data_IF_465335531896
#
_entry.id   IF_465335531896
#
_cell.length_a   1.000
_cell.length_b   1.000
_cell.length_c   1.000
_cell.angle_alpha   90.00
_cell.angle_beta   90.00
_cell.angle_gamma   90.00
#
_symmetry.space_group_name_H-M   'P 1'
#
loop_
_entity.id
_entity.type
_entity.pdbx_description
1 polymer ?
#
# COMPACT_ATOMS: atom_id res chain seq x y z
N UNK A 1 -13.09 29.42 5.59
CA UNK A 1 -13.50 29.84 7.12
C UNK A 1 -14.03 28.33 7.21
N UNK A 2 -12.80 26.97 7.92
CA UNK A 2 -13.03 26.07 8.01
C UNK A 2 -13.24 26.07 9.48
N UNK A 3 -14.80 25.23 9.74
CA UNK A 3 -14.67 24.92 11.27
C UNK A 3 -13.40 24.40 11.98
N UNK A 4 -12.99 24.99 12.44
CA UNK A 4 -12.06 24.44 13.81
C UNK A 4 -13.04 23.63 15.07
N UNK A 5 -13.42 22.30 14.26
CA UNK A 5 -13.78 21.62 15.39
C UNK A 5 -12.68 21.38 16.08
N UNK A 6 -12.41 21.53 17.22
CA UNK A 6 -11.29 20.82 18.41
C UNK A 6 -11.85 19.40 18.01
N UNK A 7 -10.29 19.07 17.57
CA UNK A 7 -10.40 17.41 17.49
C UNK A 7 -10.37 16.83 19.16
N UNK A 8 -11.01 16.63 19.60
CA UNK A 8 -11.21 15.74 21.19
C UNK A 8 -10.30 14.50 21.34
N UNK A 9 -9.28 14.61 21.18
CA UNK A 9 -8.34 13.60 21.54
C UNK A 9 -8.74 12.33 22.65
N UNK A 10 -8.79 10.91 22.83
CA UNK A 10 -9.23 10.30 23.89
C UNK A 10 -7.64 10.21 24.73
N UNK A 11 -7.88 9.85 25.67
CA UNK A 11 -6.60 9.64 26.94
C UNK A 11 -5.22 8.75 26.01
N UNK A 12 -5.77 7.87 25.72
CA UNK A 12 -4.62 7.32 24.81
C UNK A 12 -3.95 8.31 23.42
N UNK A 13 -5.02 8.70 23.05
CA UNK A 13 -4.51 9.43 21.56
C UNK A 13 -3.64 10.83 22.52
N UNK A 14 -3.89 11.07 23.42
CA UNK A 14 -3.04 12.12 23.83
C UNK A 14 -1.79 11.50 25.04
N UNK A 15 -1.94 10.50 25.22
CA UNK A 15 -0.81 9.89 25.79
C UNK A 15 -0.01 9.76 24.52
N UNK A 16 -0.17 9.04 23.53
CA UNK A 16 0.65 9.18 22.08
C UNK A 16 1.35 9.90 21.61
N UNK A 17 0.64 10.96 21.81
CA UNK A 17 1.01 12.70 21.37
C UNK A 17 1.94 12.53 22.11
N UNK A 18 2.00 12.26 23.98
CA UNK A 18 2.88 12.96 24.63
C UNK A 18 4.07 11.95 24.44
N UNK A 19 3.93 10.48 24.07
CA UNK A 19 5.17 9.69 24.18
C UNK A 19 6.09 10.10 23.02
N UNK A 20 5.41 10.73 21.72
CA UNK A 20 6.05 10.91 20.52
C UNK A 20 6.88 12.42 20.66
N UNK A 21 6.44 13.37 21.87
CA UNK A 21 7.01 14.50 22.19
C UNK A 21 8.27 14.17 23.10
N UNK A 22 7.88 13.49 23.82
CA UNK A 22 9.26 13.23 25.10
C UNK A 22 9.94 12.29 25.00
N UNK A 23 10.12 11.04 23.61
CA UNK A 23 10.71 10.10 23.64
C UNK A 23 11.44 10.35 22.07
N UNK A 24 12.41 9.78 21.90
CA UNK A 24 13.06 9.89 20.24
C UNK A 24 12.35 8.80 19.73
N UNK A 25 12.13 7.37 20.17
CA UNK A 25 11.37 6.42 19.28
C UNK A 25 9.87 6.25 20.38
N UNK A 26 9.34 6.24 19.22
CA UNK A 26 7.86 5.39 20.05
C UNK A 26 6.70 4.54 19.18
N UNK A 27 6.29 3.77 19.68
CA UNK A 27 5.33 3.07 18.16
C UNK A 27 3.75 3.43 18.96
N UNK A 28 3.36 3.65 18.02
CA UNK A 28 1.38 3.62 18.20
C UNK A 28 0.83 2.51 17.26
N UNK A 29 0.16 1.62 18.13
CA UNK A 29 -0.53 0.49 17.23
C UNK A 29 -1.65 0.20 17.61
N UNK A 30 -2.79 0.02 16.58
CA UNK A 30 -4.22 -0.56 17.07
C UNK A 30 -4.72 -1.05 15.84
N UNK A 31 -5.84 -1.61 15.88
CA UNK A 31 -6.82 -1.69 15.05
C UNK A 31 -7.34 -0.94 13.63
N UNK A 32 -8.25 -1.23 13.00
CA UNK A 32 -9.28 -0.77 12.03
C UNK A 32 -9.79 0.08 12.98
N UNK A 33 -10.07 1.87 12.90
CA UNK A 33 -11.29 2.84 13.59
C UNK A 33 -10.88 2.91 14.97
N UNK A 34 -9.46 2.96 15.52
CA UNK A 34 -8.83 2.92 16.25
C UNK A 34 -8.95 4.57 16.96
N UNK A 35 -8.39 5.38 15.54
CA UNK A 35 -8.15 6.20 15.49
C UNK A 35 -6.72 6.45 15.26
N UNK A 36 -5.86 5.80 14.54
CA UNK A 36 -4.40 6.09 14.07
C UNK A 36 -4.42 7.35 13.45
N UNK A 37 -4.78 7.75 12.48
CA UNK A 37 -4.73 8.74 11.63
C UNK A 37 -5.06 10.04 12.48
N UNK A 38 -6.49 10.10 13.10
CA UNK A 38 -6.40 11.47 14.44
C UNK A 38 -5.41 11.50 15.17
N UNK A 39 -4.35 10.64 15.81
CA UNK A 39 -3.60 10.79 16.29
C UNK A 39 -2.23 11.06 15.52
N UNK A 40 -1.77 10.37 14.90
CA UNK A 40 -0.74 11.08 13.57
C UNK A 40 -1.34 12.47 13.55
N UNK A 41 -2.10 12.98 12.79
CA UNK A 41 -2.36 14.64 12.66
C UNK A 41 -2.01 15.33 14.05
N UNK A 42 -2.69 14.56 15.17
CA UNK A 42 -2.42 15.62 16.17
C UNK A 42 -0.77 15.79 16.41
N UNK A 43 -0.02 14.51 16.12
CA UNK A 43 1.18 14.85 16.47
C UNK A 43 2.05 16.10 15.41
N UNK A 44 1.82 15.70 14.26
CA UNK A 44 1.86 16.68 12.94
C UNK A 44 1.61 18.08 13.70
N UNK A 45 0.51 18.44 13.86
CA UNK A 45 0.19 19.85 14.20
C UNK A 45 1.12 20.16 15.54
N UNK A 46 1.25 19.30 16.44
CA UNK A 46 2.28 19.66 17.37
C UNK A 46 3.63 19.59 17.14
N UNK A 47 3.99 19.36 16.32
CA UNK A 47 5.73 19.13 15.63
C UNK A 47 5.91 20.14 14.49
N UNK A 48 4.49 20.72 14.11
CA UNK A 48 4.79 21.77 12.62
C UNK A 48 4.81 22.87 13.94
N UNK A 49 4.04 23.07 14.99
CA UNK A 49 4.14 24.62 15.81
C UNK A 49 4.98 24.52 16.77
N UNK A 50 6.01 23.42 16.58
CA UNK A 50 7.37 23.70 17.29
C UNK A 50 8.20 23.99 16.35
N UNK A 51 7.91 24.36 14.84
CA UNK A 51 8.62 24.36 13.87
C UNK A 51 9.66 23.30 13.47
N UNK A 52 9.19 22.07 13.84
CA UNK A 52 10.10 20.91 13.32
C UNK A 52 9.99 20.50 12.16
N UNK A 53 10.87 20.09 11.32
CA UNK A 53 10.67 19.23 9.71
C UNK A 53 10.19 17.84 10.03
N UNK A 54 9.45 17.81 9.44
CA UNK A 54 8.35 16.77 9.35
C UNK A 54 8.19 15.69 7.83
N UNK A 55 8.95 14.46 8.14
CA UNK A 55 8.61 13.56 7.19
C UNK A 55 8.04 12.05 7.22
N UNK A 56 7.00 12.03 6.13
CA UNK A 56 5.99 11.21 6.43
C UNK A 56 6.02 10.03 5.64
N UNK A 57 6.18 9.00 5.91
CA UNK A 57 6.20 7.78 4.77
C UNK A 57 5.64 6.20 5.18
N UNK A 58 5.39 5.39 3.90
CA UNK A 58 4.40 4.21 4.32
C UNK A 58 5.50 3.37 3.15
N UNK A 59 5.31 1.87 3.56
CA UNK A 59 5.70 1.14 2.89
C UNK A 59 5.37 0.97 1.32
N UNK A 60 4.20 0.89 1.04
CA UNK A 60 3.75 0.93 -0.44
C UNK A 60 3.18 2.53 -0.89
N UNK A 61 3.06 2.41 -2.06
CA UNK A 61 2.74 4.12 -2.80
C UNK A 61 1.23 4.03 -2.76
N UNK A 62 0.38 2.91 -2.31
CA UNK A 62 -1.43 3.49 -1.69
C UNK A 62 -0.70 3.87 -0.63
N UNK A 63 -0.49 3.05 0.57
CA UNK A 63 -0.66 3.13 1.90
C UNK A 63 -0.16 5.44 2.13
N UNK A 64 1.18 5.53 1.41
CA UNK A 64 1.73 6.88 1.25
C UNK A 64 0.74 7.75 0.81
N UNK A 65 0.00 7.84 -0.55
CA UNK A 65 -1.42 8.13 -1.03
C UNK A 65 -2.78 8.30 0.08
N UNK A 66 -2.72 7.46 0.56
CA UNK A 66 -3.89 7.68 1.85
C UNK A 66 -3.46 8.52 3.04
N UNK A 67 -2.17 8.20 3.09
CA UNK A 67 -1.39 9.04 4.34
C UNK A 67 -1.22 10.68 3.84
N UNK A 68 -1.14 10.72 2.63
CA UNK A 68 -1.25 11.99 2.21
C UNK A 68 -2.64 12.83 2.03
N UNK A 69 -3.33 11.88 1.68
CA UNK A 69 -5.29 12.14 1.65
C UNK A 69 -5.46 12.38 2.91
N UNK A 70 -4.93 12.01 4.17
CA UNK A 70 -5.60 11.94 5.57
C UNK A 70 -5.53 13.09 6.47
N UNK A 71 -3.43 13.15 6.09
CA UNK A 71 -3.41 14.12 6.78
C UNK A 71 -3.17 15.70 6.29
N UNK A 72 -3.15 15.47 5.19
CA UNK A 72 -2.65 17.37 4.18
C UNK A 72 -1.88 17.23 4.19
N UNK A 73 -0.54 16.11 4.72
CA UNK A 73 0.48 16.80 4.24
C UNK A 73 1.19 15.71 3.28
N UNK A 74 2.34 15.48 2.41
CA UNK A 74 2.68 15.22 1.55
C UNK A 74 3.42 13.85 2.71
N UNK A 75 3.17 12.54 1.77
CA UNK A 75 3.53 11.56 2.29
C UNK A 75 4.44 10.15 1.39
N UNK A 76 5.59 10.02 1.16
CA UNK A 76 6.28 9.14 0.41
C UNK A 76 6.51 7.77 0.63
N UNK A 77 6.72 7.10 -0.13
CA UNK A 77 7.01 5.50 0.37
C UNK A 77 8.68 5.43 0.59
N UNK A 78 8.80 4.97 1.60
CA UNK A 78 10.25 4.73 2.64
C UNK A 78 11.51 4.63 1.46
N UNK A 79 11.15 3.72 0.22
CA UNK A 79 11.55 3.90 -1.09
C UNK A 79 12.31 4.95 -1.27
N UNK A 80 11.21 5.38 -2.04
CA UNK A 80 11.31 7.46 -2.31
C UNK A 80 12.01 7.69 -0.95
N UNK A 81 11.74 8.10 -0.10
CA UNK A 81 12.57 8.63 1.43
C UNK A 81 13.66 8.22 1.26
N UNK A 82 14.20 6.91 1.10
CA UNK A 82 15.84 6.90 0.83
C UNK A 82 16.59 6.83 0.00
N UNK A 83 15.84 7.37 -1.07
CA UNK A 83 16.37 7.96 -3.34
C UNK A 83 16.96 6.58 -3.31
N UNK A 84 16.26 5.96 -4.06
CA UNK A 84 16.77 4.82 -4.49
C UNK A 84 18.06 4.91 -5.97
N UNK A 85 19.40 4.54 -5.95
CA UNK A 85 20.35 4.92 -6.30
C UNK A 85 20.32 3.86 -8.25
N UNK A 86 20.44 4.77 -8.99
CA UNK A 86 20.02 4.02 -10.53
C UNK A 86 21.25 3.40 -10.57
N UNK A 87 22.39 3.13 -9.97
CA UNK A 87 23.51 2.38 -10.50
C UNK A 87 24.47 1.27 -9.39
N UNK A 88 23.81 0.06 -9.38
CA UNK A 88 24.09 -0.59 -7.88
C UNK A 88 25.60 -1.60 -9.31
N UNK A 89 26.04 -1.07 -10.02
CA UNK A 89 27.56 -1.71 -10.74
C UNK A 89 28.79 -0.78 -9.72
N UNK A 90 28.44 0.80 -10.19
CA UNK A 90 29.23 1.78 -9.59
C UNK A 90 29.55 1.72 -8.21
N UNK A 91 28.77 1.12 -7.35
CA UNK A 91 29.49 0.85 -5.75
C UNK A 91 30.02 -0.55 -5.92
N UNK A 92 31.59 -0.48 -5.81
CA UNK A 92 32.21 -1.24 -5.11
C UNK A 92 31.90 -1.62 -3.65
N UNK A 93 31.08 -1.35 -2.59
CA UNK A 93 30.65 -1.38 -1.36
C UNK A 93 29.90 -2.20 -1.13
N UNK A 94 30.14 -3.73 -0.68
CA UNK A 94 28.79 -4.48 -0.52
C UNK A 94 28.01 -4.11 0.83
N UNK A 95 28.09 -3.22 1.73
CA UNK A 95 27.36 -2.62 2.42
C UNK A 95 26.42 -1.73 2.55
N UNK A 96 25.99 -0.94 0.71
CA UNK A 96 25.55 0.35 0.78
C UNK A 96 24.06 -0.82 0.13
N UNK A 97 22.75 -0.33 0.74
CA UNK A 97 21.69 -1.42 0.88
C UNK A 97 21.04 -0.86 -0.79
N UNK A 98 21.80 -0.01 -1.75
CA UNK A 98 21.42 0.44 -3.11
C UNK A 98 20.28 1.94 -2.83
N UNK A 99 20.64 2.45 -1.79
CA UNK A 99 19.96 3.72 -1.28
C UNK A 99 20.97 4.59 -0.85
N UNK A 100 20.48 5.80 -1.78
CA UNK A 100 21.16 7.41 -1.55
C UNK A 100 21.35 8.09 -0.46
N UNK A 101 20.69 7.44 0.28
CA UNK A 101 20.25 7.96 1.99
C UNK A 101 20.76 6.99 2.26
N UNK A 102 21.60 7.62 3.72
CA UNK A 102 22.52 6.40 4.33
C UNK A 102 23.26 6.96 5.48
N UNK A 103 24.22 6.16 6.11
CA UNK A 103 25.21 6.96 7.53
C UNK A 103 25.97 8.22 6.82
N UNK A 104 26.54 8.35 5.56
CA UNK A 104 27.27 8.90 4.68
C UNK A 104 26.49 10.00 4.02
N UNK A 105 24.89 10.07 3.75
CA UNK A 105 24.29 11.19 3.16
C UNK A 105 22.80 10.80 4.17
N UNK A 106 22.64 11.40 5.31
CA UNK A 106 21.59 10.84 5.90
C UNK A 106 19.78 12.06 5.63
N UNK A 107 19.52 11.76 6.58
CA UNK A 107 17.84 12.26 5.81
C UNK A 107 17.94 13.15 7.20
N UNK A 108 17.77 14.47 6.83
CA UNK A 108 18.10 15.42 7.46
C UNK A 108 16.66 15.76 7.85
N UNK A 109 16.27 16.36 8.97
CA UNK A 109 14.81 16.00 9.23
C UNK A 109 14.76 15.75 10.87
N UNK A 110 13.39 16.54 11.63
CA UNK A 110 13.77 16.62 13.01
C UNK A 110 12.58 15.45 13.75
N UNK A 111 11.48 14.75 12.49
CA UNK A 111 10.82 13.98 13.20
C UNK A 111 10.22 12.92 11.52
N UNK A 112 10.52 11.66 11.68
CA UNK A 112 9.86 11.25 10.95
C UNK A 112 8.36 9.96 11.19
N UNK A 113 7.86 10.44 10.41
CA UNK A 113 6.90 9.58 10.91
C UNK A 113 6.34 8.04 10.03
N UNK A 114 5.94 6.84 10.56
CA UNK A 114 5.87 5.76 9.52
C UNK A 114 4.85 4.82 9.92
N UNK A 115 3.76 4.98 8.49
CA UNK A 115 2.49 4.83 8.73
C UNK A 115 2.86 2.71 8.25
N UNK A 116 1.94 2.11 8.76
CA UNK A 116 1.72 0.42 8.39
C UNK A 116 2.58 -0.31 8.44
N UNK A 117 3.38 0.30 9.49
CA UNK A 117 4.69 -0.82 9.74
C UNK A 117 4.34 -2.27 9.92
N UNK A 118 3.86 -3.08 9.98
CA UNK A 118 3.64 -4.87 9.64
C UNK A 118 4.07 -4.55 8.45
N UNK A 119 3.88 -3.91 7.81
CA UNK A 119 4.05 -4.74 6.23
C UNK A 119 6.02 -3.94 5.60
N UNK A 120 6.88 -3.33 6.91
CA UNK A 120 7.86 -2.92 7.08
C UNK A 120 9.14 -4.46 7.21
N UNK A 121 9.99 -4.89 6.29
CA UNK A 121 11.11 -5.93 6.54
C UNK A 121 11.94 -5.72 7.23
N UNK A 122 12.53 -6.45 7.85
CA UNK A 122 13.99 -6.32 8.27
C UNK A 122 15.07 -5.60 7.61
N UNK A 123 15.27 -5.74 6.05
CA UNK A 123 16.34 -4.83 5.52
C UNK A 123 15.88 -3.60 4.96
N UNK A 124 14.83 -3.63 4.91
CA UNK A 124 13.75 -1.88 4.76
C UNK A 124 14.33 -1.30 5.78
N UNK A 125 13.68 -1.61 6.87
CA UNK A 125 13.92 -0.96 8.29
C UNK A 125 15.43 -1.18 9.04
N UNK A 126 16.40 -1.41 8.29
CA UNK A 126 17.79 -1.41 8.56
C UNK A 126 18.36 -0.26 7.89
N UNK A 127 18.16 -0.49 6.34
CA UNK A 127 18.31 1.05 5.52
C UNK A 127 17.61 2.45 6.43
N UNK A 128 16.53 2.07 6.60
CA UNK A 128 16.31 3.51 7.15
C UNK A 128 16.62 4.12 8.29
N UNK A 129 17.01 2.97 9.63
CA UNK A 129 17.66 3.33 10.28
C UNK A 129 18.93 3.91 10.30
N UNK A 130 19.82 3.05 9.20
CA UNK A 130 21.12 3.58 8.59
C UNK A 130 20.69 4.94 7.98
N UNK A 131 20.22 5.78 7.99
CA UNK A 131 19.86 6.73 7.04
C UNK A 131 19.37 8.06 8.04
N UNK A 132 19.19 7.31 9.45
CA UNK A 132 18.75 8.65 10.00
C UNK A 132 20.00 9.08 11.23
N UNK A 133 19.68 10.63 11.43
CA UNK A 133 20.73 10.72 12.47
C UNK A 133 20.59 10.87 13.97
N UNK A 134 21.55 10.49 15.01
CA UNK A 134 20.88 10.64 16.55
C UNK A 134 20.38 12.21 16.64
N UNK A 135 18.95 11.65 17.34
CA UNK A 135 18.34 13.09 17.38
C UNK A 135 17.06 13.15 16.87
N UNK A 136 16.92 12.63 15.39
CA UNK A 136 15.61 13.07 14.47
C UNK A 136 14.55 11.75 15.73
N UNK A 137 13.95 12.24 15.44
CA UNK A 137 12.49 11.27 15.92
C UNK A 137 11.59 10.38 14.99
N UNK A 138 11.62 9.31 15.74
CA UNK A 138 11.12 8.01 14.60
C UNK A 138 9.97 7.29 15.27
N UNK A 139 8.39 7.82 14.68
CA UNK A 139 7.63 7.41 15.22
C UNK A 139 6.76 6.33 14.23
N UNK A 140 6.71 4.98 15.06
CA UNK A 140 6.18 3.64 13.81
C UNK A 140 5.15 3.81 14.19
N UNK A 141 4.06 3.55 13.31
CA UNK A 141 2.64 3.17 13.22
C UNK A 141 2.46 2.08 12.71
N UNK A 142 1.24 1.13 13.18
CA UNK A 142 1.03 0.02 12.59
C UNK A 142 -0.20 -0.56 13.48
N UNK A 143 -0.43 -1.76 13.10
CA UNK A 143 -1.17 -2.86 13.34
C UNK A 143 -1.10 -3.94 13.50
N UNK A 144 -0.56 -4.46 14.76
CA UNK A 144 0.39 -5.27 15.34
C UNK A 144 -0.30 -7.08 14.83
N UNK A 145 -1.89 -6.71 14.78
CA UNK A 145 -2.45 -8.01 14.60
C UNK A 145 -2.83 -8.36 12.66
N UNK A 146 -2.47 -7.14 12.42
CA UNK A 146 -2.28 -7.25 10.45
C UNK A 146 -1.16 -8.07 10.13
N UNK A 147 -1.34 -9.35 8.86
CA UNK A 147 -0.34 -9.62 8.63
C UNK A 147 1.02 -8.96 8.07
N UNK A 148 2.12 -9.81 8.89
CA UNK A 148 3.32 -9.44 8.60
C UNK A 148 3.97 -9.24 7.03
N UNK A 149 4.94 -8.81 7.65
CA UNK A 149 6.08 -8.16 5.87
C UNK A 149 6.19 -9.74 5.09
N UNK A 150 5.91 -9.68 3.78
CA UNK A 150 6.34 -10.65 2.80
C UNK A 150 8.01 -10.92 2.81
N UNK A 151 8.80 -9.73 3.33
CA UNK A 151 10.12 -10.15 3.37
C UNK A 151 10.61 -10.14 4.62
N UNK A 152 11.88 -10.88 5.13
CA UNK A 152 12.41 -11.20 5.82
C UNK A 152 12.12 -10.24 7.75
N UNK A 153 11.16 -11.38 8.69
CA UNK A 153 11.41 -9.95 10.15
C UNK A 153 10.08 -9.93 10.07
N UNK A 154 9.61 -9.13 11.30
CA UNK A 154 8.39 -9.32 11.91
C UNK A 154 9.04 -7.77 12.74
N UNK A 155 9.38 -6.78 12.26
CA UNK A 155 9.52 -5.56 13.12
C UNK A 155 8.98 -5.07 14.13
N UNK A 156 7.23 -4.88 13.47
CA UNK A 156 6.62 -4.23 14.40
C UNK A 156 6.21 -4.77 15.61
N UNK A 157 5.95 -6.10 15.61
CA UNK A 157 5.88 -7.29 16.68
C UNK A 157 7.19 -7.23 17.90
N UNK A 158 8.12 -7.42 16.93
CA UNK A 158 9.04 -7.70 17.38
C UNK A 158 9.96 -6.79 18.45
N UNK A 159 9.51 -5.09 18.18
CA UNK A 159 9.82 -4.37 18.65
C UNK A 159 8.84 -3.59 20.07
N UNK A 160 7.45 -4.59 19.73
CA UNK A 160 6.48 -4.23 21.24
C UNK A 160 6.96 -5.40 21.60
N UNK A 161 7.75 -6.48 21.33
CA UNK A 161 7.95 -7.51 22.11
C UNK A 161 8.77 -7.00 23.15
N UNK A 162 9.60 -6.45 22.63
CA UNK A 162 11.03 -6.03 23.10
C UNK A 162 11.11 -5.51 24.24
N UNK A 163 9.59 -4.59 24.74
CA UNK A 163 9.67 -3.80 25.68
C UNK A 163 10.39 -2.54 26.30
N UNK A 164 11.21 -2.62 24.92
CA UNK A 164 12.52 -1.64 25.10
C UNK A 164 11.71 0.02 24.90
N UNK A 165 11.11 0.06 23.95
CA UNK A 165 10.52 1.51 23.36
C UNK A 165 9.00 1.53 23.93
N UNK A 166 8.55 2.68 24.19
CA UNK A 166 7.49 3.41 24.56
C UNK A 166 6.25 2.72 23.31
N UNK A 167 5.23 2.04 23.63
CA UNK A 167 4.28 1.74 23.31
C UNK A 167 2.84 2.05 23.58
N UNK A 168 2.20 2.45 22.60
CA UNK A 168 1.00 3.06 23.22
C UNK A 168 -0.26 2.15 21.97
N UNK A 169 -1.18 1.62 22.83
CA UNK A 169 -2.26 0.83 21.94
C UNK A 169 -3.54 1.42 21.83
N UNK A 170 -3.94 1.50 21.21
CA UNK A 170 -5.12 2.33 20.58
C UNK A 170 -6.06 1.16 20.50
N UNK A 171 -6.86 1.10 21.62
CA UNK A 171 -8.24 -0.14 21.58
C UNK A 171 -9.59 0.27 21.52
N UNK A 172 -9.87 1.86 21.66
CA UNK A 172 -11.18 2.58 21.26
C UNK A 172 -11.63 2.00 19.94
N UNK A 173 -12.86 1.61 19.72
CA UNK A 173 -13.32 1.76 17.90
C UNK A 173 -13.91 3.00 18.75
N UNK A 174 -13.32 4.26 17.71
CA UNK A 174 -14.60 5.24 17.49
C UNK A 174 -15.77 5.15 17.10
N UNK A 175 -17.44 5.49 17.04
CA UNK A 175 -18.61 5.88 17.09
C UNK A 175 -18.63 5.36 15.47
N UNK A 176 -17.96 6.08 14.41
CA UNK A 176 -18.00 6.07 13.10
C UNK A 176 -17.50 4.76 12.61
N UNK A 177 -16.36 4.15 13.24
CA UNK A 177 -15.80 2.95 12.97
C UNK A 177 -17.06 1.98 13.54
N UNK A 178 -17.77 1.86 14.65
CA UNK A 178 -18.84 1.12 15.03
C UNK A 178 -20.12 0.60 14.13
N UNK A 179 -20.34 1.99 13.20
CA UNK A 179 -21.00 1.76 12.54
C UNK A 179 -20.94 0.87 11.15
N UNK A 180 -19.86 0.41 10.56
CA UNK A 180 -18.99 -0.20 9.70
C UNK A 180 -18.62 -1.68 10.13
N UNK A 181 -19.24 -2.70 10.21
CA UNK A 181 -19.40 -4.06 10.08
C UNK A 181 -18.38 -4.57 9.46
N UNK A 182 -17.63 -4.85 8.41
CA UNK A 182 -15.90 -4.57 7.93
C UNK A 182 -15.40 -4.51 9.40
N UNK A 183 -15.16 -3.13 10.15
CA UNK A 183 -14.73 -3.10 11.31
C UNK A 183 -14.65 -3.72 12.15
N UNK A 184 -16.00 -3.82 12.78
CA UNK A 184 -16.59 -4.72 14.03
C UNK A 184 -16.19 -6.50 13.80
N UNK A 185 -16.47 -6.27 12.52
CA UNK A 185 -16.14 -8.05 12.46
C UNK A 185 -14.43 -8.27 12.14
N UNK A 186 -13.86 -7.34 12.17
CA UNK A 186 -12.37 -7.25 11.84
C UNK A 186 -12.07 -7.60 13.41
N UNK A 187 -12.77 -6.75 14.29
CA UNK A 187 -11.98 -6.90 15.93
C UNK A 187 -12.63 -8.03 16.38
N UNK A 188 -13.59 -8.71 16.04
CA UNK A 188 -14.25 -9.87 16.38
C UNK A 188 -13.52 -11.39 15.89
N UNK A 189 -12.96 -11.40 14.13
CA UNK A 189 -11.87 -12.12 14.18
C UNK A 189 -10.87 -12.46 14.70
N UNK A 190 -10.24 -10.70 14.63
CA UNK A 190 -9.06 -11.41 15.90
C UNK A 190 -9.10 -12.13 17.54
N UNK A 191 -10.39 -11.25 17.89
CA UNK A 191 -10.67 -11.93 19.22
C UNK A 191 -10.98 -13.49 19.40
N UNK A 192 -11.25 -14.14 18.00
CA UNK A 192 -12.11 -15.48 17.99
C UNK A 192 -12.89 -15.41 18.08
N UNK A 193 -13.93 -14.41 17.97
CA UNK A 193 -15.30 -14.14 18.71
C UNK A 193 -16.19 -14.43 16.79
N UNK A 194 -17.24 -15.15 16.92
CA UNK A 194 -18.39 -15.28 15.84
C UNK A 194 -18.77 -14.02 15.02
N UNK A 195 -18.75 -14.07 14.10
CA UNK A 195 -19.39 -12.84 13.02
C UNK A 195 -20.50 -13.10 12.97
N UNK A 196 -21.42 -11.96 12.77
CA UNK A 196 -22.72 -11.98 12.51
C UNK A 196 -22.79 -12.29 10.61
N UNK A 197 -23.49 -12.87 9.87
CA UNK A 197 -23.18 -13.14 8.28
C UNK A 197 -24.91 -13.61 7.82
N UNK A 198 -26.17 -12.29 8.35
CA UNK A 198 -27.14 -12.32 8.25
C UNK A 198 -27.37 -11.32 7.05
N UNK A 199 -26.45 -10.69 6.56
CA UNK A 199 -26.83 -9.70 5.58
C UNK A 199 -27.52 -8.89 5.65
N UNK A 200 -27.28 -8.41 6.52
CA UNK A 200 -28.30 -6.55 7.36
C UNK A 200 -27.45 -5.48 7.14
N UNK A 201 -26.26 -6.08 7.35
CA UNK A 201 -25.16 -4.93 6.63
C UNK A 201 -25.16 -4.07 5.89
N UNK A 202 -24.51 -2.95 6.07
CA UNK A 202 -23.84 -1.99 5.13
C UNK A 202 -22.93 -1.89 3.96
N UNK A 203 -22.19 -3.06 4.86
CA UNK A 203 -20.84 -2.93 3.88
C UNK A 203 -20.27 -4.02 4.21
N UNK A 204 -20.62 -5.13 4.94
CA UNK A 204 -20.38 -6.61 5.33
C UNK A 204 -21.38 -7.77 4.69
N UNK A 205 -20.85 -8.46 3.63
CA UNK A 205 -22.37 -9.62 3.39
C UNK A 205 -21.71 -10.62 3.22
N UNK A 206 -22.25 -11.75 3.20
CA UNK A 206 -21.71 -13.06 3.19
C UNK A 206 -22.61 -13.99 2.31
N UNK A 207 -22.19 -14.04 1.33
CA UNK A 207 -22.54 -14.99 0.22
C UNK A 207 -22.24 -16.33 0.13
N UNK A 208 -23.50 -17.11 0.81
CA UNK A 208 -22.68 -18.63 0.79
C UNK A 208 -22.89 -19.50 -0.73
N UNK A 209 -21.99 -20.04 -0.88
CA UNK A 209 -22.26 -21.05 -2.27
C UNK A 209 -20.34 -21.88 -2.27
N UNK A 210 -21.21 -22.97 -3.03
CA UNK A 210 -20.03 -24.21 -2.62
C UNK A 210 -19.06 -24.38 -4.37
N UNK A 211 -19.79 -24.29 -5.59
CA UNK A 211 -19.93 -24.52 -6.36
C UNK A 211 -18.89 -23.43 -6.92
N UNK A 212 -17.81 -23.85 -7.47
CA UNK A 212 -16.68 -22.55 -8.29
C UNK A 212 -17.30 -21.92 -9.33
N UNK A 213 -17.84 -22.51 -9.90
CA UNK A 213 -18.93 -21.99 -11.40
C UNK A 213 -19.48 -20.90 -11.09
N UNK A 214 -20.28 -21.42 -10.13
CA UNK A 214 -21.49 -20.69 -9.28
C UNK A 214 -21.10 -19.16 -8.39
N UNK A 215 -19.44 -19.13 -8.11
CA UNK A 215 -19.09 -18.29 -7.04
C UNK A 215 -18.56 -17.47 -8.08
N UNK A 216 -17.75 -17.97 -9.25
CA UNK A 216 -17.15 -16.96 -10.57
C UNK A 216 -18.49 -16.21 -11.34
N UNK A 217 -19.52 -17.23 -11.54
CA UNK A 217 -20.80 -15.85 -12.27
C UNK A 217 -21.08 -15.26 -11.42
N UNK A 218 -21.17 -15.45 -9.98
CA UNK A 218 -22.27 -14.15 -8.93
C UNK A 218 -20.93 -13.23 -8.55
N UNK A 219 -19.61 -13.48 -8.59
CA UNK A 219 -18.49 -12.56 -8.58
C UNK A 219 -18.53 -11.36 -9.79
N UNK A 220 -18.46 -12.09 -10.94
CA UNK A 220 -18.94 -11.16 -12.29
C UNK A 220 -19.75 -10.58 -11.98
N UNK A 221 -21.34 -10.91 -11.84
CA UNK A 221 -22.43 -10.25 -12.16
C UNK A 221 -22.29 -9.18 -10.62
N UNK A 222 -21.44 -9.41 -9.58
CA UNK A 222 -21.40 -8.37 -8.52
C UNK A 222 -20.18 -7.18 -9.19
N UNK A 223 -18.89 -7.27 -9.95
CA UNK A 223 -18.38 -6.61 -10.27
C UNK A 223 -18.73 -5.44 -11.70
N UNK A 224 -19.23 -6.41 -12.30
CA UNK A 224 -19.98 -5.83 -13.29
C UNK A 224 -21.18 -5.16 -13.03
N UNK A 225 -22.06 -5.45 -12.49
CA UNK A 225 -23.79 -4.90 -12.01
C UNK A 225 -23.48 -4.44 -11.10
N UNK A 226 -23.42 -4.97 -9.74
CA UNK A 226 -24.03 -4.44 -8.52
C UNK A 226 -23.27 -3.65 -7.98
N UNK A 227 -22.22 -3.96 -7.63
CA UNK A 227 -20.81 -3.40 -6.43
C UNK A 227 -20.68 -1.88 -7.50
N UNK A 228 -20.45 -1.79 -8.25
CA UNK A 228 -19.93 -0.60 -8.98
C UNK A 228 -21.24 0.75 -8.31
N UNK A 229 -22.43 0.28 -8.57
CA UNK A 229 -23.41 1.16 -8.45
C UNK A 229 -23.87 1.35 -6.90
N UNK A 230 -23.58 0.44 -6.23
CA UNK A 230 -23.44 0.32 -4.83
C UNK A 230 -22.52 1.29 -3.97
N UNK A 231 -21.33 1.10 -4.31
CA UNK A 231 -20.10 1.93 -3.94
C UNK A 231 -19.98 3.09 -4.57
N UNK A 232 -20.39 3.46 -5.66
CA UNK A 232 -20.44 4.53 -6.50
C UNK A 232 -18.76 4.39 -6.90
N UNK A 233 -18.08 3.22 -7.41
CA UNK A 233 -16.92 3.07 -7.91
C UNK A 233 -17.09 2.15 -9.69
N UNK A 234 -15.72 2.61 -10.24
CA UNK A 234 -15.34 1.58 -11.31
C UNK A 234 -14.99 0.18 -10.89
N UNK A 235 -15.93 -0.76 -12.07
CA UNK A 235 -15.35 -1.56 -12.11
C UNK A 235 -13.74 -2.02 -11.67
N UNK A 236 -12.72 -1.42 -12.38
CA UNK A 236 -11.65 -1.29 -12.26
C UNK A 236 -11.03 -1.36 -10.53
N UNK A 237 -12.35 -0.18 -9.45
CA UNK A 237 -11.67 -0.09 -8.69
C UNK A 237 -12.22 -1.31 -7.28
N UNK A 238 -12.44 -2.13 -8.47
CA UNK A 238 -13.61 -3.13 -6.60
C UNK A 238 -11.90 -4.18 -7.50
N UNK A 239 -11.40 -4.59 -5.63
CA UNK A 239 -10.63 -5.65 -6.32
C UNK A 239 -11.48 -6.76 -5.41
N UNK A 240 -10.79 -8.20 -6.61
CA UNK A 240 -11.03 -9.60 -5.98
C UNK A 240 -10.04 -10.03 -5.06
N UNK A 241 -10.16 -10.68 -3.83
CA UNK A 241 -9.48 -11.27 -3.31
C UNK A 241 -9.24 -12.83 -2.85
N UNK A 242 -8.24 -13.91 -3.08
CA UNK A 242 -8.38 -14.60 -3.07
C UNK A 242 -7.36 -15.46 -2.18
N UNK A 243 -7.14 -16.31 -1.12
CA UNK A 243 -6.03 -17.13 -0.50
C UNK A 243 -5.40 -17.65 -1.04
N UNK A 244 -5.78 -18.53 -2.68
CA UNK A 244 -4.53 -19.34 -3.38
C UNK A 244 -3.90 -19.01 -5.06
N UNK A 245 -3.30 -19.11 -5.12
CA UNK A 245 -2.80 -18.95 -6.55
C UNK A 245 -3.18 -19.44 -7.83
N UNK A 246 -3.29 -21.04 -7.15
CA UNK A 246 -3.62 -21.84 -8.34
C UNK A 246 -5.26 -22.76 -8.05
N UNK A 247 -5.58 -23.63 -8.92
CA UNK A 247 -6.71 -23.84 -8.76
C UNK A 247 -7.75 -23.31 -9.30
N UNK A 248 -9.07 -23.95 -8.91
CA UNK A 248 -10.36 -23.64 -9.52
C UNK A 248 -11.17 -21.96 -9.11
N UNK A 249 -10.26 -21.63 -7.95
CA UNK A 249 -10.70 -20.13 -7.41
C UNK A 249 -8.92 -19.73 -7.03
N UNK A 250 -8.30 -20.00 -7.64
CA UNK A 250 -7.01 -19.55 -7.19
C UNK A 250 -6.63 -18.19 -8.75
N UNK A 251 -6.15 -17.24 -8.50
CA UNK A 251 -5.25 -16.00 -8.91
C UNK A 251 -4.97 -16.19 -10.42
N UNK A 252 -4.68 -16.75 -10.81
CA UNK A 252 -4.12 -17.49 -12.54
C UNK A 252 -5.41 -17.52 -12.93
N UNK A 253 -6.30 -18.49 -12.66
CA UNK A 253 -7.42 -18.32 -13.57
C UNK A 253 -8.83 -17.23 -13.03
N UNK A 254 -8.86 -16.36 -11.74
CA UNK A 254 -9.35 -15.76 -11.88
C UNK A 254 -8.95 -14.28 -12.74
N UNK A 255 -7.58 -14.53 -12.55
CA UNK A 255 -7.48 -13.23 -13.70
C UNK A 255 -7.78 -13.09 -15.22
N UNK A 256 -7.53 -14.82 -15.73
CA UNK A 256 -7.76 -14.81 -17.01
C UNK A 256 -9.42 -14.49 -17.52
N UNK A 257 -10.59 -15.14 -16.02
CA UNK A 257 -11.97 -15.38 -16.79
C UNK A 257 -12.23 -13.59 -16.26
N UNK A 258 -11.63 -12.91 -15.41
CA UNK A 258 -11.57 -11.47 -14.90
C UNK A 258 -11.37 -10.69 -16.18
N UNK A 259 -10.25 -11.04 -17.36
CA UNK A 259 -9.51 -9.96 -18.43
C UNK A 259 -10.94 -10.05 -19.25
N UNK A 260 -10.81 -11.53 -19.40
CA UNK A 260 -12.39 -11.57 -20.44
C UNK A 260 -13.72 -11.13 -20.62
N UNK A 261 -14.20 -10.92 -19.35
CA UNK A 261 -15.25 -10.24 -19.08
C UNK A 261 -14.78 -8.63 -18.78
N UNK A 262 -14.20 -8.29 -18.03
CA UNK A 262 -14.07 -6.68 -17.89
C UNK A 262 -13.18 -6.33 -19.01
N UNK A 263 -11.85 -6.71 -19.64
CA UNK A 263 -11.15 -6.15 -20.71
C UNK A 263 -10.94 -7.18 -21.54
N UNK A 264 -12.19 -7.51 -22.72
CA UNK A 264 -12.61 -8.07 -23.76
C UNK A 264 -11.88 -7.97 -24.53
N UNK A 265 -11.41 -8.37 -25.69
CA UNK A 265 -10.51 -8.35 -26.87
C UNK A 265 -11.57 -7.69 -27.91
N UNK A 266 -11.04 -6.89 -28.69
CA UNK A 266 -11.63 -5.77 -29.60
C UNK A 266 -10.66 -5.47 -30.75
N UNK A 267 -11.36 -5.58 -31.54
CA UNK A 267 -10.57 -4.91 -32.62
C UNK A 267 -9.48 -3.90 -33.00
N UNK A 268 -8.41 -3.81 -32.89
CA UNK A 268 -7.54 -2.51 -32.91
C UNK A 268 -6.96 -2.53 -31.93
N UNK A 269 -7.41 -3.84 -30.33
CA UNK A 269 -6.91 -3.52 -29.22
C UNK A 269 -5.16 -4.04 -29.37
N UNK A 270 -4.23 -3.42 -28.85
CA UNK A 270 -2.94 -4.69 -28.92
C UNK A 270 -2.92 -5.63 -27.84
N UNK A 271 -2.36 -6.58 -28.49
CA UNK A 271 -2.17 -7.80 -26.98
C UNK A 271 -1.15 -8.26 -27.49
N UNK A 272 -0.23 -8.71 -26.06
CA UNK A 272 1.35 -9.61 -25.73
C UNK A 272 0.64 -10.74 -25.32
N UNK A 273 1.31 -11.70 -26.11
CA UNK A 273 1.54 -13.12 -25.31
C UNK A 273 2.56 -13.28 -24.09
N UNK A 274 2.83 -13.87 -23.13
CA UNK A 274 3.85 -14.03 -22.30
C UNK A 274 3.76 -15.43 -21.52
N UNK A 275 4.79 -16.55 -21.89
CA UNK A 275 4.60 -17.23 -21.19
C UNK A 275 2.72 -18.40 -21.52
N UNK A 276 2.17 -18.08 -20.43
CA UNK A 276 0.73 -18.88 -20.07
C UNK A 276 -0.53 -17.59 -19.94
N UNK A 277 0.50 -16.26 -20.14
CA UNK A 277 -0.94 -14.98 -19.73
C UNK A 277 -0.58 -14.06 -21.26
N UNK A 278 -1.20 -13.70 -21.00
CA UNK A 278 -2.12 -12.57 -22.40
C UNK A 278 -2.12 -11.12 -21.48
N UNK A 279 -1.30 -10.44 -21.91
CA UNK A 279 -1.70 -8.73 -21.63
C UNK A 279 -2.00 -8.16 -22.63
N UNK A 280 -3.23 -7.27 -22.20
CA UNK A 280 -3.88 -6.61 -23.23
C UNK A 280 -4.17 -5.27 -22.71
N UNK A 281 -3.97 -4.20 -23.75
CA UNK A 281 -4.57 -2.70 -23.69
C UNK A 281 -5.23 -2.52 -22.88
N UNK A 282 -5.56 -1.48 -21.70
CA UNK A 282 -6.45 -1.61 -20.82
C UNK A 282 -6.35 -2.34 -19.46
N UNK A 283 -5.90 -3.56 -19.35
CA UNK A 283 -5.31 -4.30 -18.50
C UNK A 283 -5.34 -3.47 -16.58
N UNK A 284 -5.64 -4.54 -16.07
CA UNK A 284 -4.74 -4.25 -14.73
C UNK A 284 -3.97 -4.56 -14.12
N UNK A 285 -2.57 -4.43 -13.87
CA UNK A 285 -1.45 -5.17 -13.79
C UNK A 285 -0.80 -4.41 -11.97
N UNK A 286 -0.29 -5.63 -11.81
CA UNK A 286 0.78 -5.34 -10.42
C UNK A 286 2.03 -5.70 -10.89
N UNK A 287 2.95 -5.21 -10.25
CA UNK A 287 4.26 -5.48 -10.01
C UNK A 287 5.01 -6.32 -8.97
N UNK A 288 5.24 -7.59 -9.38
CA UNK A 288 5.93 -8.73 -8.17
C UNK A 288 7.15 -8.75 -7.64
N UNK A 289 7.72 -7.73 -8.18
CA UNK A 289 9.01 -7.89 -7.73
C UNK A 289 9.65 -6.23 -7.90
N UNK A 290 10.71 -5.77 -6.72
CA UNK A 290 11.09 -4.53 -6.46
C UNK A 290 11.85 -4.72 -7.64
N UNK A 291 11.98 -3.41 -8.51
CA UNK A 291 12.75 -3.01 -9.36
C UNK A 291 13.49 -1.96 -9.14
N UNK A 292 14.16 -1.64 -8.44
CA UNK A 292 15.15 -0.19 -8.11
C UNK A 292 15.55 0.31 -9.49
N UNK A 293 16.00 -0.36 -11.12
CA UNK A 293 16.38 0.46 -11.80
C UNK A 293 15.37 0.97 -12.84
N UNK A 294 14.15 0.63 -12.89
CA UNK A 294 13.04 0.67 -13.60
C UNK A 294 12.69 2.28 -13.52
N UNK A 295 12.74 3.06 -15.21
CA UNK A 295 12.46 4.08 -15.00
C UNK A 295 11.25 4.51 -15.13
N UNK A 296 10.75 5.47 -14.12
CA UNK A 296 9.12 6.69 -14.53
C UNK A 296 8.99 7.51 -14.87
N UNK A 297 8.38 8.12 -15.74
CA UNK A 297 8.15 8.83 -16.03
C UNK A 297 6.77 9.69 -16.20
N UNK A 298 6.79 11.24 -15.53
CA UNK A 298 5.17 11.85 -15.91
C UNK A 298 5.20 13.19 -17.11
N UNK A 299 4.39 12.31 -18.00
CA UNK A 299 4.05 13.15 -18.84
C UNK A 299 2.71 14.14 -18.92
N UNK A 300 3.16 15.35 -19.74
CA UNK A 300 1.73 16.33 -20.07
C UNK A 300 1.36 15.30 -21.10
N UNK A 301 0.08 15.87 -21.56
CA UNK A 301 -0.86 15.45 -22.35
C UNK A 301 -0.48 15.30 -24.05
N UNK A 302 0.78 16.38 -23.71
CA UNK A 302 1.39 16.67 -24.96
C UNK A 302 2.97 15.84 -25.25
N UNK A 303 3.18 14.94 -24.35
CA UNK A 303 4.40 14.10 -24.45
C UNK A 303 5.92 14.63 -23.88
N UNK A 304 5.36 16.03 -23.05
CA UNK A 304 7.15 16.77 -22.62
C UNK A 304 6.95 15.75 -21.09
N UNK A 305 8.28 15.73 -20.79
CA UNK A 305 8.53 15.12 -19.20
C UNK A 305 8.53 16.12 -18.42
N UNK A 306 7.53 15.88 -17.03
CA UNK A 306 7.48 16.57 -16.30
C UNK A 306 8.31 16.49 -15.19
N UNK A 307 8.31 15.44 -14.58
CA UNK A 307 8.93 14.31 -13.70
C UNK A 307 9.22 12.81 -13.88
N UNK A 308 10.58 12.51 -13.64
CA UNK A 308 10.98 11.51 -13.51
C UNK A 308 11.40 10.77 -12.07
N UNK A 309 12.26 9.43 -12.60
CA UNK A 309 12.58 8.78 -11.35
C UNK A 309 12.68 7.45 -11.43
N UNK A 310 13.41 6.51 -10.70
CA UNK A 310 13.66 5.55 -10.49
C UNK A 310 12.79 4.43 -9.61
N UNK A 311 12.65 3.65 -9.92
CA UNK A 311 11.96 2.61 -9.15
C UNK A 311 10.95 2.07 -9.02
N UNK A 312 9.65 0.81 -9.06
CA UNK A 312 8.64 -0.04 -9.31
C UNK A 312 8.65 -0.85 -8.07
N UNK A 313 7.92 -1.20 -6.92
CA UNK A 313 8.15 -1.81 -6.13
C UNK A 313 6.91 -3.22 -6.44
N UNK A 314 6.90 -4.15 -5.27
CA UNK A 314 6.09 -5.45 -5.42
C UNK A 314 4.59 -4.36 -4.74
N UNK A 315 3.70 -4.76 -5.22
CA UNK A 315 2.69 -4.31 -5.44
C UNK A 315 1.99 -3.35 -5.81
N UNK A 316 3.06 -2.25 -6.02
CA UNK A 316 2.59 -0.78 -7.64
C UNK A 316 1.53 -1.47 -8.32
N UNK A 317 0.43 -1.01 -8.61
CA UNK A 317 -0.46 -1.88 -9.22
C UNK A 317 -0.69 -0.05 -10.36
N UNK A 318 -1.16 -0.66 -11.67
CA UNK A 318 -1.45 0.07 -12.86
C UNK A 318 -2.03 -0.66 -13.93
N UNK A 319 -2.38 0.26 -15.06
CA UNK A 319 -3.22 -0.05 -16.50
C UNK A 319 -2.52 0.17 -17.33
N UNK A 320 -2.19 -0.80 -18.61
CA UNK A 320 -1.63 -0.97 -19.44
C UNK A 320 -2.31 0.09 -20.53
N UNK A 321 -1.19 0.98 -20.94
CA UNK A 321 -1.93 2.20 -21.72
C UNK A 321 -1.26 1.41 -23.09
N UNK A 322 -0.34 0.79 -23.45
CA UNK A 322 0.28 1.03 -24.70
C UNK A 322 0.97 -0.36 -24.83
N UNK A 323 0.80 -1.05 -25.71
CA UNK A 323 1.62 -2.05 -26.05
C UNK A 323 2.26 -2.09 -27.46
N UNK A 324 3.34 -1.73 -27.34
CA UNK A 324 3.99 -1.36 -28.77
C UNK A 324 5.15 -2.30 -29.21
N UNK A 325 4.66 -3.09 -30.17
CA UNK A 325 5.26 -4.66 -30.96
C UNK A 325 6.63 -4.40 -31.53
N UNK A 326 6.69 -2.65 -32.03
CA UNK A 326 7.99 -2.22 -33.09
C UNK A 326 9.20 -2.21 -31.77
N UNK A 327 8.83 -1.55 -30.80
CA UNK A 327 10.02 -1.28 -29.37
C UNK A 327 10.09 -2.25 -28.71
N UNK A 328 8.70 -3.66 -29.01
CA UNK A 328 8.83 -4.56 -28.22
C UNK A 328 8.89 -4.15 -26.24
N UNK A 329 7.72 -3.14 -26.12
CA UNK A 329 7.61 -2.67 -24.59
C UNK A 329 6.30 -2.77 -24.66
N UNK A 330 5.69 -2.92 -23.02
CA UNK A 330 4.48 -2.48 -22.69
C UNK A 330 4.52 -1.57 -21.86
N UNK A 331 4.10 -0.22 -21.98
CA UNK A 331 3.03 1.08 -21.06
C UNK A 331 2.01 1.07 -20.29
N UNK A 332 2.61 0.54 -18.74
CA UNK A 332 2.43 0.43 -18.28
C UNK A 332 2.12 1.94 -17.03
N UNK A 333 0.66 2.86 -16.99
CA UNK A 333 0.76 4.16 -16.35
C UNK A 333 0.23 3.41 -14.31
N UNK A 334 1.24 4.13 -13.67
CA UNK A 334 0.70 3.47 -12.14
C UNK A 334 0.11 5.07 -11.64
N UNK A 335 -0.26 5.22 -10.33
CA UNK A 335 -0.67 6.18 -9.54
C UNK A 335 0.00 7.48 -9.83
N UNK A 336 -0.29 8.38 -9.37
CA UNK A 336 0.08 10.13 -10.03
C UNK A 336 1.17 10.09 -11.52
N UNK A 337 -0.08 9.28 -12.07
CA UNK A 337 0.23 9.09 -13.70
C UNK A 337 1.46 8.92 -14.03
N UNK A 338 2.34 8.30 -13.19
CA UNK A 338 3.93 7.75 -13.20
C UNK A 338 3.92 6.48 -14.46
N UNK A 339 4.26 7.15 -15.87
CA UNK A 339 4.33 5.93 -16.99
C UNK A 339 5.50 4.96 -16.77
N UNK A 340 5.75 3.85 -17.15
CA UNK A 340 6.79 2.85 -16.81
C UNK A 340 6.71 1.98 -17.90
N UNK A 341 7.75 1.97 -19.06
CA UNK A 341 7.72 1.13 -20.42
C UNK A 341 9.12 -0.03 -19.78
N UNK A 342 7.56 -1.37 -19.98
CA UNK A 342 8.48 -2.92 -19.20
C UNK A 342 8.83 -2.94 -21.06
N UNK A 343 10.57 -3.22 -21.50
CA UNK A 343 10.65 -4.14 -22.52
C UNK A 343 10.33 -5.49 -22.14
N UNK A 344 10.03 -6.41 -23.32
CA UNK A 344 9.47 -7.44 -22.97
C UNK A 344 10.22 -8.69 -22.63
N UNK A 345 11.31 -8.79 -22.18
CA UNK A 345 12.28 -9.40 -21.75
C UNK A 345 12.05 -9.46 -20.19
N UNK A 346 11.98 -8.43 -19.55
CA UNK A 346 11.01 -7.93 -18.02
C UNK A 346 9.45 -8.47 -17.71
N UNK A 347 8.78 -8.84 -18.46
CA UNK A 347 6.98 -8.55 -18.34
C UNK A 347 6.94 -10.31 -17.06
N UNK A 348 7.92 -11.01 -16.92
CA UNK A 348 7.82 -11.56 -15.34
C UNK A 348 7.55 -10.49 -14.12
N UNK A 349 8.12 -9.54 -14.49
CA UNK A 349 7.71 -8.71 -13.04
C UNK A 349 5.99 -8.07 -13.33
N UNK A 350 5.16 -8.21 -13.90
CA UNK A 350 4.23 -7.80 -14.35
C UNK A 350 3.34 -9.24 -14.35
N UNK A 351 1.95 -9.18 -13.39
CA UNK A 351 1.17 -9.76 -13.66
C UNK A 351 -0.18 -9.15 -13.16
N UNK A 352 -1.88 -9.76 -14.12
CA UNK A 352 -3.05 -9.79 -14.08
C UNK A 352 -3.06 -9.57 -13.10
N UNK A 353 -3.58 -8.14 -12.43
CA UNK A 353 -4.31 -7.90 -11.07
C UNK A 353 -5.53 -7.53 -10.54
N UNK A 354 -6.86 -8.32 -11.80
CA UNK A 354 -7.60 -8.54 -11.29
C UNK A 354 -8.35 -8.91 -9.92
N UNK A 355 -7.38 -10.23 -10.06
CA UNK A 355 -7.81 -10.97 -8.89
C UNK A 355 -6.41 -10.92 -8.21
N UNK A 356 -5.96 -10.49 -7.30
CA UNK A 356 -4.83 -11.18 -5.85
C UNK A 356 -4.99 -11.82 -4.61
N UNK A 357 -3.73 -12.31 -4.10
CA UNK A 357 -3.79 -13.03 -2.78
C UNK A 357 -3.39 -11.68 -1.84
N UNK A 358 -4.27 -12.34 -0.82
CA UNK A 358 -4.18 -11.30 0.66
C UNK A 358 -2.93 -11.20 0.90
N UNK A 359 -1.95 -12.49 0.89
CA UNK A 359 -0.42 -12.40 1.49
C UNK A 359 0.57 -12.58 0.30
N UNK A 360 0.93 -11.33 -0.80
CA UNK A 360 1.54 -11.39 -2.22
C UNK A 360 2.53 -13.29 -2.18
#
# INVERSE_FOLDING_TARGET
>A
MKNEAEMQLDEKQENAVMAAVRNGIMILTGGPGTGKTTTINAMIEYFHSENMEIMLAAPTGRAAKRMTEATGWEAQTIHRLLEVNGNPEEDENPNRNGFARNADNPLETDVIIIDEMSMVDLPLMNALLTAIVPGTRLILVGDCNQLPSVGPGSILKDLIASECFPVVMLTRIFRQAQESDIVVNAHKINRGEPVLLDNKSRDFFFLKRQDPNVIISVLLTLIQKKLPKYVNAKPYDIQVLTPMRKGLLGVERLNSILQEYLNPPEPGKAEKEYGDHKFRVGDKVMQIKNNYQLEWEVCTKYGMTIDKGLGVFNGDMGIIKNINTYEETVTVEYDEQRQVKYPYAILDELELAYAITIHK
#
